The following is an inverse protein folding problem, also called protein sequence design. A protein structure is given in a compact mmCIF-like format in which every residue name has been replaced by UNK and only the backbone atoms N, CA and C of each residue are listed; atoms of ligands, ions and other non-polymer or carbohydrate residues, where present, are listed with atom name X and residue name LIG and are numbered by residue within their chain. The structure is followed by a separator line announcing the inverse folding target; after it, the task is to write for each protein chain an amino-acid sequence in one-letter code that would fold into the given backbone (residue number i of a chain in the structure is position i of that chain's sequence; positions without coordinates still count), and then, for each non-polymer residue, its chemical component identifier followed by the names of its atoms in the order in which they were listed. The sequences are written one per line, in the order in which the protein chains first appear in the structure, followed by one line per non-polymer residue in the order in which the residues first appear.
data_IF_856914250189
#
_entry.id   IF_856914250189
#
_cell.length_a   1.000
_cell.length_b   1.000
_cell.length_c   1.000
_cell.angle_alpha   90.00
_cell.angle_beta   90.00
_cell.angle_gamma   90.00
#
_symmetry.space_group_name_H-M   'P 1'
#
loop_
_entity.id
_entity.type
_entity.pdbx_description
1 polymer ?
#
# COMPACT_ATOMS: atom_id res chain seq x y z
N UNK A 1 4.69 -3.10 28.02
CA UNK A 1 4.01 -4.09 27.70
C UNK A 1 4.78 -4.94 27.42
N UNK A 2 4.04 -6.57 28.33
CA UNK A 2 5.18 -7.51 27.47
C UNK A 2 4.48 -8.06 26.27
N UNK A 3 5.22 -9.25 25.77
CA UNK A 3 5.33 -9.45 24.66
C UNK A 3 3.68 -10.29 24.32
N UNK A 4 3.84 -10.97 25.20
CA UNK A 4 2.07 -11.91 25.18
C UNK A 4 0.94 -10.99 24.91
N UNK A 5 1.10 -9.87 26.30
CA UNK A 5 0.22 -8.97 26.35
C UNK A 5 -0.59 -8.03 24.57
N UNK A 6 0.70 -7.82 24.23
CA UNK A 6 0.25 -7.37 22.50
C UNK A 6 0.09 -8.33 21.99
N UNK A 7 0.40 -9.51 22.04
CA UNK A 7 -0.05 -10.82 21.27
C UNK A 7 -1.46 -10.50 20.97
N UNK A 8 -2.41 -10.87 22.86
CA UNK A 8 -3.62 -10.86 23.01
C UNK A 8 -4.57 -9.51 22.69
N UNK A 9 -3.82 -8.60 22.14
CA UNK A 9 -4.77 -7.13 21.91
C UNK A 9 -4.91 -7.52 19.95
N UNK A 10 -3.95 -8.16 19.46
CA UNK A 10 -4.21 -8.01 18.07
C UNK A 10 -4.81 -9.41 18.27
N UNK A 11 -5.32 -10.26 18.35
CA UNK A 11 -6.24 -11.64 18.54
C UNK A 11 -7.56 -11.19 19.02
N UNK A 12 -8.11 -10.08 19.89
CA UNK A 12 -8.95 -9.24 20.49
C UNK A 12 -9.41 -8.91 19.16
N UNK A 13 -8.55 -7.83 18.73
CA UNK A 13 -8.97 -7.16 17.62
C UNK A 13 -9.76 -8.04 16.42
N UNK A 14 -8.71 -8.80 16.12
CA UNK A 14 -9.06 -9.65 15.14
C UNK A 14 -10.66 -10.44 15.27
N UNK A 15 -10.62 -11.35 16.41
CA UNK A 15 -12.17 -11.42 16.25
C UNK A 15 -13.29 -10.57 16.13
N UNK A 16 -13.18 -9.32 16.69
CA UNK A 16 -14.18 -8.09 16.39
C UNK A 16 -14.35 -7.77 15.08
N UNK A 17 -13.81 -8.62 14.09
CA UNK A 17 -13.59 -8.16 12.77
C UNK A 17 -15.08 -9.01 12.38
N UNK A 18 -16.05 -8.53 11.61
CA UNK A 18 -17.45 -8.81 11.29
C UNK A 18 -17.19 -9.07 9.58
N UNK A 19 -16.45 -8.43 8.57
CA UNK A 19 -16.76 -8.19 7.73
C UNK A 19 -15.93 -9.44 7.09
N UNK A 20 -16.16 -10.13 6.34
CA UNK A 20 -15.32 -10.86 5.77
C UNK A 20 -14.13 -10.25 4.63
N UNK A 21 -14.45 -9.63 4.04
CA UNK A 21 -13.54 -9.31 3.03
C UNK A 21 -12.34 -8.36 3.93
N UNK A 22 -12.24 -7.78 5.33
CA UNK A 22 -11.58 -7.06 6.24
C UNK A 22 -10.70 -8.24 6.47
N UNK A 23 -11.13 -9.38 6.80
CA UNK A 23 -10.54 -11.01 7.16
C UNK A 23 -9.31 -11.34 5.96
N UNK A 24 -10.07 -11.28 4.83
CA UNK A 24 -9.43 -11.91 4.16
C UNK A 24 -8.06 -10.84 3.40
N UNK A 25 -8.32 -9.56 3.20
CA UNK A 25 -7.00 -8.38 3.43
C UNK A 25 -5.87 -8.66 5.19
N UNK A 26 -6.61 -9.06 5.80
CA UNK A 26 -6.06 -9.15 7.11
C UNK A 26 -4.80 -10.70 7.04
N UNK A 27 -5.75 -11.45 6.24
CA UNK A 27 -4.65 -12.99 6.10
C UNK A 27 -3.68 -12.47 4.40
N UNK A 28 -4.02 -12.00 3.82
CA UNK A 28 -3.06 -11.02 2.97
C UNK A 28 -1.86 -10.83 3.49
N UNK A 29 -1.85 -9.79 4.48
CA UNK A 29 -0.96 -9.40 4.77
C UNK A 29 0.04 -10.10 6.20
N UNK A 30 -0.72 -11.18 6.71
CA UNK A 30 -0.14 -12.23 7.95
C UNK A 30 0.74 -13.16 7.02
N UNK A 31 0.09 -13.81 5.52
CA UNK A 31 0.95 -14.29 4.84
C UNK A 31 1.66 -13.68 4.13
N UNK A 32 2.04 -12.31 3.78
CA UNK A 32 3.29 -11.59 3.38
C UNK A 32 4.11 -11.46 4.09
N UNK A 33 4.77 -12.26 4.97
CA UNK A 33 5.92 -12.89 4.89
C UNK A 33 6.75 -13.23 3.29
N UNK A 34 6.23 -12.27 2.35
CA UNK A 34 7.07 -11.95 1.09
C UNK A 34 8.69 -11.16 2.07
N UNK A 35 9.46 -12.26 1.21
CA UNK A 35 11.03 -11.84 1.85
C UNK A 35 10.78 -10.23 1.56
N UNK A 36 10.70 -9.64 2.43
CA UNK A 36 11.41 -7.95 2.46
C UNK A 36 12.41 -8.36 0.83
N UNK A 37 11.91 -7.69 -0.07
CA UNK A 37 12.60 -7.43 -1.26
C UNK A 37 13.60 -6.93 -0.98
N UNK A 38 14.61 -6.99 -0.61
CA UNK A 38 15.48 -5.61 -0.67
C UNK A 38 15.55 -4.92 -1.46
N UNK A 39 16.01 -3.39 -0.98
CA UNK A 39 16.03 -2.61 -2.15
C UNK A 39 17.39 -3.09 -3.30
N UNK A 40 18.56 -3.60 -2.60
CA UNK A 40 19.30 -3.81 -3.46
C UNK A 40 19.19 -4.98 -4.45
N UNK A 41 18.19 -6.07 -3.87
CA UNK A 41 17.85 -7.33 -5.29
C UNK A 41 16.50 -6.56 -6.06
N UNK A 42 16.42 -5.50 -6.00
CA UNK A 42 15.51 -5.31 -7.22
C UNK A 42 15.97 -4.85 -8.64
N UNK A 43 15.81 -5.60 -9.65
CA UNK A 43 16.12 -4.45 -10.97
C UNK A 43 16.43 -3.70 -11.06
N UNK A 44 17.79 -3.36 -11.77
CA UNK A 44 18.44 -1.90 -11.87
C UNK A 44 17.40 -0.63 -12.74
N UNK A 45 16.67 -1.51 -13.53
CA UNK A 45 15.19 -0.90 -14.59
C UNK A 45 14.09 0.24 -13.07
N UNK A 46 13.75 -1.24 -12.40
CA UNK A 46 12.55 -1.18 -11.12
C UNK A 46 13.32 0.26 -10.33
N UNK A 47 14.90 0.16 -10.00
CA UNK A 47 15.32 0.98 -8.94
C UNK A 47 14.75 2.73 -9.67
N UNK A 48 15.49 2.42 -10.69
CA UNK A 48 15.90 3.74 -11.48
C UNK A 48 14.53 4.21 -11.34
N UNK A 49 13.48 3.80 -12.25
CA UNK A 49 12.01 4.23 -12.05
C UNK A 49 11.09 4.62 -10.35
N UNK A 50 12.02 4.04 -9.83
CA UNK A 50 11.61 4.26 -8.46
C UNK A 50 12.23 5.63 -7.98
N UNK A 51 13.24 5.93 -7.93
CA UNK A 51 14.08 6.79 -8.10
C UNK A 51 13.72 8.08 -8.84
N UNK A 52 13.47 7.74 -10.28
CA UNK A 52 12.76 8.94 -11.05
C UNK A 52 11.12 9.40 -10.44
N UNK A 53 10.67 8.75 -9.95
CA UNK A 53 9.05 8.93 -9.26
C UNK A 53 9.22 9.93 -8.06
N UNK A 54 10.37 9.60 -7.37
CA UNK A 54 10.32 10.09 -5.46
C UNK A 54 11.26 11.36 -6.43
N UNK A 55 11.95 11.63 -7.26
CA UNK A 55 12.73 13.02 -7.60
C UNK A 55 11.39 13.59 -8.30
N UNK A 56 10.60 12.98 -9.24
CA UNK A 56 9.35 13.87 -9.65
C UNK A 56 8.42 14.51 -8.36
N UNK A 57 8.34 13.36 -7.00
CA UNK A 57 6.95 13.51 -5.98
C UNK A 57 7.94 15.03 -5.19
N UNK A 58 9.48 15.12 -4.81
CA UNK A 58 10.04 16.11 -4.33
C UNK A 58 10.00 17.55 -5.30
N UNK A 59 10.16 17.58 -6.77
CA UNK A 59 9.87 18.59 -7.86
C UNK A 59 8.00 19.02 -7.71
N UNK A 60 7.59 18.06 -6.88
CA UNK A 60 5.64 19.07 -7.24
C UNK A 60 5.32 18.53 -8.63
N UNK A 61 5.75 17.74 -8.72
CA UNK A 61 5.34 16.87 -10.61
C UNK A 61 4.25 15.95 -10.42
N UNK A 62 3.82 15.51 -9.19
CA UNK A 62 2.74 14.53 -8.77
C UNK A 62 1.30 15.41 -9.10
N UNK A 63 0.50 14.60 -9.48
CA UNK A 63 -1.06 14.81 -9.64
C UNK A 63 -1.81 14.25 -8.88
N UNK A 64 -2.49 14.97 -7.97
CA UNK A 64 -3.30 14.61 -6.56
C UNK A 64 -4.55 13.40 -7.26
N UNK A 65 -5.42 12.66 -6.49
CA UNK A 65 -6.05 11.48 -7.31
C UNK A 65 -6.98 11.94 -7.42
N UNK A 66 -7.65 13.39 -6.80
CA UNK A 66 -8.62 14.32 -7.33
C UNK A 66 -8.41 14.67 -8.89
N UNK A 67 -7.30 15.35 -9.27
CA UNK A 67 -7.03 15.89 -10.53
C UNK A 67 -6.65 14.88 -11.68
N UNK A 68 -6.25 13.51 -11.32
CA UNK A 68 -6.44 12.33 -11.73
C UNK A 68 -7.97 11.77 -12.40
N UNK A 69 -8.58 11.92 -11.18
CA UNK A 69 -9.77 11.19 -11.92
C UNK A 69 -10.39 12.44 -12.34
N UNK A 70 -10.26 14.03 -12.27
CA UNK A 70 -11.08 14.75 -13.23
C UNK A 70 -10.48 14.71 -14.56
N UNK A 71 -9.46 14.51 -14.71
CA UNK A 71 -8.75 14.25 -16.06
C UNK A 71 -9.40 13.31 -16.90
N UNK A 72 -9.25 11.90 -16.34
CA UNK A 72 -10.16 11.18 -16.74
C UNK A 72 -11.53 11.56 -17.26
N UNK A 73 -12.09 11.90 -16.24
CA UNK A 73 -13.68 12.02 -16.43
C UNK A 73 -14.05 13.07 -17.79
N UNK A 74 -13.53 13.83 -17.74
CA UNK A 74 -12.85 14.76 -18.73
C UNK A 74 -12.28 14.44 -20.38
N UNK A 75 -11.23 13.58 -20.56
CA UNK A 75 -10.76 13.08 -21.42
C UNK A 75 -11.89 11.79 -21.95
N UNK A 76 -12.46 11.22 -21.28
CA UNK A 76 -13.24 10.29 -21.71
C UNK A 76 -14.80 10.66 -21.75
N UNK A 77 -15.43 11.20 -21.50
CA UNK A 77 -16.41 12.18 -20.94
C UNK A 77 -17.43 11.06 -20.06
N UNK A 78 -17.01 10.59 -19.40
CA UNK A 78 -17.24 10.56 -17.73
C UNK A 78 -18.23 11.13 -16.93
N UNK A 79 -19.19 11.24 -17.53
CA UNK A 79 -20.39 12.22 -16.50
C UNK A 79 -20.83 11.92 -15.32
#
# INVERSE_FOLDING_TARGET
MDMQSRKYRVIEKLLQVNEEETLYRLEAILQSEKPEISWHELPEETKKVIDMSLGQSDLGKVKSHDEVVSDIRKKYNLA
#
